data_IF_100188935898
#
_entry.id   IF_100188935898
#
_cell.length_a   1.000
_cell.length_b   1.000
_cell.length_c   1.000
_cell.angle_alpha   90.00
_cell.angle_beta   90.00
_cell.angle_gamma   90.00
#
_symmetry.space_group_name_H-M   'P 1'
#
loop_
_entity.id
_entity.type
_entity.pdbx_description
1 polymer ?
#
# COMPACT_ATOMS: atom_id res chain seq x y z
N UNK A 1 10.94 12.39 23.73
CA UNK A 1 10.35 13.66 24.27
C UNK A 1 8.88 12.79 24.89
N UNK A 2 8.54 12.38 25.56
CA UNK A 2 7.32 12.16 26.43
C UNK A 2 6.41 13.26 26.81
N UNK A 3 5.13 13.09 25.82
CA UNK A 3 4.02 14.05 26.23
C UNK A 3 2.80 13.28 27.16
N UNK A 4 2.59 13.64 28.02
CA UNK A 4 1.72 12.85 29.07
C UNK A 4 0.31 13.57 28.81
N UNK A 5 -0.58 12.94 28.50
CA UNK A 5 -2.04 13.05 27.89
C UNK A 5 -2.93 13.08 29.09
N UNK A 6 -3.53 13.97 29.60
CA UNK A 6 -4.37 13.85 30.76
C UNK A 6 -5.64 13.20 30.10
N UNK A 7 -6.51 12.45 30.93
CA UNK A 7 -7.37 11.87 31.25
C UNK A 7 -8.80 12.37 31.15
N UNK A 8 -9.60 12.50 30.10
CA UNK A 8 -11.04 12.95 30.36
C UNK A 8 -11.85 11.41 29.94
N UNK A 9 -12.13 10.92 31.33
CA UNK A 9 -12.96 9.44 30.82
C UNK A 9 -14.11 9.27 29.70
N UNK A 10 -14.31 8.25 28.99
CA UNK A 10 -15.70 8.22 28.52
C UNK A 10 -15.53 6.81 28.70
N UNK A 11 -16.82 6.31 29.69
CA UNK A 11 -16.79 5.07 29.93
C UNK A 11 -17.24 4.13 28.39
N UNK A 12 -16.48 3.09 27.90
CA UNK A 12 -16.52 2.17 27.02
C UNK A 12 -17.18 1.05 28.34
N UNK A 13 -18.17 0.82 28.01
CA UNK A 13 -19.09 -0.76 28.32
C UNK A 13 -18.13 -1.52 27.84
N UNK A 14 -17.45 -2.06 28.49
CA UNK A 14 -16.53 -3.83 27.73
C UNK A 14 -17.73 -4.79 28.27
N UNK A 15 -18.07 -5.05 26.77
CA UNK A 15 -19.33 -6.42 26.75
C UNK A 15 -18.04 -7.28 26.38
N UNK A 16 -17.50 -8.14 27.28
CA UNK A 16 -16.46 -9.22 27.18
C UNK A 16 -17.33 -10.60 26.03
N UNK A 17 -16.30 -10.85 25.39
CA UNK A 17 -17.02 -12.20 24.49
C UNK A 17 -17.02 -13.39 25.06
N UNK A 18 -18.23 -14.27 25.41
CA UNK A 18 -18.31 -15.32 25.48
C UNK A 18 -17.37 -16.26 25.31
N UNK A 19 -16.99 -17.23 25.56
CA UNK A 19 -16.03 -18.26 25.42
C UNK A 19 -16.86 -19.05 24.79
N UNK A 20 -16.40 -18.92 23.78
CA UNK A 20 -16.75 -20.43 22.42
C UNK A 20 -16.58 -21.50 23.02
N UNK A 21 -16.93 -22.94 23.02
CA UNK A 21 -16.90 -24.35 23.30
C UNK A 21 -15.66 -24.97 22.13
N UNK A 22 -14.55 -24.88 22.56
CA UNK A 22 -13.54 -25.97 21.84
C UNK A 22 -13.94 -27.38 22.27
N UNK A 23 -14.51 -27.86 21.18
CA UNK A 23 -14.67 -29.12 20.49
C UNK A 23 -13.51 -30.37 19.81
N UNK A 24 -12.72 -30.26 20.64
CA UNK A 24 -11.82 -31.32 20.14
C UNK A 24 -12.09 -32.74 19.87
N UNK A 25 -12.49 -32.84 18.59
CA UNK A 25 -13.03 -34.42 18.04
C UNK A 25 -11.87 -34.70 17.70
N UNK A 26 -11.65 -35.99 18.73
CA UNK A 26 -10.33 -36.89 19.06
C UNK A 26 -10.69 -37.85 18.14
N UNK A 27 -9.67 -38.60 17.00
CA UNK A 27 -9.86 -39.46 15.98
C UNK A 27 -9.42 -40.78 16.77
N UNK A 28 -9.80 -41.66 16.94
CA UNK A 28 -9.33 -43.02 17.74
C UNK A 28 -8.72 -43.40 16.27
N UNK A 29 -7.56 -44.72 16.66
CA UNK A 29 -7.16 -45.39 15.79
C UNK A 29 -8.03 -46.68 15.15
N UNK A 30 -8.48 -45.91 13.64
CA UNK A 30 -8.84 -46.98 12.73
C UNK A 30 -8.67 -48.15 12.21
N UNK A 31 -9.20 -49.34 12.98
CA UNK A 31 -8.55 -50.41 11.77
C UNK A 31 -8.03 -50.55 10.61
N UNK A 32 -6.93 -50.86 9.81
CA UNK A 32 -6.17 -51.06 8.52
C UNK A 32 -6.79 -52.67 8.06
N UNK A 33 -7.96 -52.18 7.34
CA UNK A 33 -7.96 -53.23 6.07
C UNK A 33 -7.10 -53.19 4.41
N UNK A 34 -6.57 -54.06 4.08
CA UNK A 34 -5.81 -54.00 3.06
C UNK A 34 -6.48 -54.11 1.55
N UNK A 35 -6.19 -53.08 0.46
CA UNK A 35 -6.18 -53.65 -0.29
C UNK A 35 -7.28 -52.28 -0.94
N UNK A 36 -6.88 -51.06 -2.02
CA UNK A 36 -7.38 -50.37 -2.65
C UNK A 36 -6.47 -49.78 -3.30
N UNK A 37 -5.72 -49.55 -4.43
CA UNK A 37 -5.00 -48.66 -5.06
C UNK A 37 -4.57 -47.41 -5.08
N UNK A 38 -3.18 -47.09 -4.96
CA UNK A 38 -2.64 -45.65 -4.44
C UNK A 38 -2.53 -45.08 -5.95
N UNK A 39 -3.81 -43.98 -5.77
CA UNK A 39 -3.37 -42.71 -6.34
C UNK A 39 -3.07 -41.98 -5.67
N UNK A 40 -1.83 -41.23 -5.95
CA UNK A 40 -0.86 -40.58 -5.58
C UNK A 40 -1.97 -39.07 -5.69
N UNK A 41 -2.25 -39.07 -3.89
CA UNK A 41 -2.54 -37.16 -4.24
C UNK A 41 -1.56 -36.51 -3.89
N UNK A 42 -1.21 -35.31 -4.82
CA UNK A 42 -0.34 -34.35 -4.94
C UNK A 42 -1.16 -33.32 -4.00
N UNK A 43 -0.64 -32.37 -2.85
CA UNK A 43 -0.35 -31.27 -2.56
C UNK A 43 -1.62 -30.92 -1.64
N UNK A 44 -2.39 -31.62 -1.21
CA UNK A 44 -3.44 -31.02 0.08
C UNK A 44 -3.02 -31.02 1.61
N UNK A 45 -1.80 -31.29 2.37
CA UNK A 45 -1.34 -31.62 3.50
C UNK A 45 -0.85 -30.27 3.96
N UNK A 46 -0.07 -30.00 2.83
CA UNK A 46 0.94 -28.65 2.90
C UNK A 46 0.06 -27.35 2.94
N UNK A 47 -0.93 -27.00 2.29
CA UNK A 47 -1.79 -25.30 2.07
C UNK A 47 -2.61 -25.86 3.35
N UNK A 48 -3.34 -26.95 3.95
CA UNK A 48 -4.24 -26.50 5.09
C UNK A 48 -3.60 -26.09 6.67
N UNK A 49 -2.51 -26.03 6.21
CA UNK A 49 -1.49 -25.58 7.76
C UNK A 49 -1.34 -23.90 7.36
N UNK A 50 -1.48 -22.69 6.56
CA UNK A 50 -1.03 -21.71 6.46
C UNK A 50 -2.26 -21.09 7.13
N UNK A 51 -3.67 -21.33 6.61
CA UNK A 51 -5.11 -20.73 7.27
C UNK A 51 -6.23 -21.84 8.03
N UNK A 52 -7.05 -20.83 8.76
CA UNK A 52 -7.91 -21.89 9.12
C UNK A 52 -9.17 -21.10 8.68
N UNK A 53 -10.07 -21.82 8.41
CA UNK A 53 -11.19 -21.18 7.73
C UNK A 53 -12.58 -21.12 8.88
N UNK A 54 -13.29 -20.50 8.86
CA UNK A 54 -14.32 -20.18 10.11
C UNK A 54 -15.58 -21.13 9.24
N UNK A 55 -16.35 -21.78 10.48
CA UNK A 55 -17.62 -22.70 10.35
C UNK A 55 -19.09 -22.30 11.32
N UNK A 56 -19.83 -22.09 10.36
CA UNK A 56 -19.87 -21.71 9.22
C UNK A 56 -19.41 -20.97 8.43
N UNK A 57 -19.54 -20.57 6.93
CA UNK A 57 -18.76 -20.12 6.15
C UNK A 57 -19.54 -18.95 5.93
N UNK A 58 -19.28 -17.59 5.89
CA UNK A 58 -19.94 -16.43 5.78
C UNK A 58 -20.23 -16.24 4.11
N UNK A 59 -21.86 -15.73 3.91
CA UNK A 59 -22.30 -16.04 2.76
C UNK A 59 -21.58 -14.35 2.06
N UNK A 60 -20.92 -14.70 1.03
CA UNK A 60 -20.64 -13.84 0.32
C UNK A 60 -21.20 -13.38 -1.25
N UNK A 61 -22.14 -14.07 -1.40
CA UNK A 61 -22.81 -13.74 -2.96
C UNK A 61 -23.21 -12.76 -2.79
N UNK A 62 -23.10 -12.08 -3.99
CA UNK A 62 -23.83 -10.82 -5.06
C UNK A 62 -24.95 -11.31 -5.23
N UNK A 63 -25.80 -10.36 -5.10
CA UNK A 63 -26.94 -10.48 -5.85
C UNK A 63 -27.04 -10.35 -7.12
N UNK A 64 -26.47 -9.75 -7.82
CA UNK A 64 -25.90 -9.50 -9.65
C UNK A 64 -25.75 -11.07 -10.11
N UNK A 65 -24.87 -12.15 -9.05
CA UNK A 65 -24.00 -12.80 -9.79
C UNK A 65 -22.76 -12.79 -10.19
N UNK A 66 -21.91 -11.22 -10.06
CA UNK A 66 -20.89 -11.11 -10.27
C UNK A 66 -20.10 -11.16 -8.77
N UNK A 67 -18.81 -11.78 -9.22
CA UNK A 67 -17.85 -12.21 -7.76
C UNK A 67 -17.70 -10.69 -7.16
N UNK A 68 -16.92 -10.98 -5.31
CA UNK A 68 -16.98 -10.24 -4.97
C UNK A 68 -15.52 -9.35 -5.26
N UNK A 69 -15.36 -8.71 -4.84
CA UNK A 69 -14.35 -7.62 -4.54
C UNK A 69 -13.37 -8.13 -3.47
N UNK A 70 -11.64 -8.17 -3.86
CA UNK A 70 -10.92 -8.37 -3.13
C UNK A 70 -9.89 -7.51 -2.30
N UNK A 71 -10.28 -6.86 -1.25
CA UNK A 71 -9.17 -5.87 -0.95
C UNK A 71 -8.23 -5.91 -0.34
N UNK A 72 -7.21 -5.82 -0.13
CA UNK A 72 -5.75 -6.19 0.74
C UNK A 72 -5.28 -5.24 1.10
N UNK A 73 -5.25 -5.14 2.10
CA UNK A 73 -4.18 -4.05 3.13
C UNK A 73 -3.31 -4.84 4.05
N UNK A 74 -2.05 -4.60 3.84
CA UNK A 74 -0.61 -5.54 4.82
C UNK A 74 -0.29 -4.62 5.80
N UNK A 75 0.06 -4.58 6.61
CA UNK A 75 0.96 -3.48 7.48
C UNK A 75 2.10 -4.08 7.60
N UNK A 76 2.69 -2.94 6.64
CA UNK A 76 4.35 -3.23 6.67
C UNK A 76 5.39 -2.17 6.41
N UNK A 77 5.83 -2.81 5.00
CA UNK A 77 7.10 -2.13 4.53
C UNK A 77 6.37 -0.90 3.61
N UNK A 78 4.96 -0.81 2.87
CA UNK A 78 4.83 0.18 2.23
C UNK A 78 3.37 0.55 3.05
N UNK A 79 3.62 0.67 4.51
CA UNK A 79 2.16 1.76 5.16
C UNK A 79 2.75 3.59 5.88
N UNK A 80 3.61 3.72 4.67
CA UNK A 80 3.69 5.42 5.33
C UNK A 80 2.36 6.19 5.30
N UNK A 81 2.44 6.79 6.97
CA UNK A 81 1.49 7.22 7.46
C UNK A 81 0.80 6.33 8.21
N UNK A 82 1.23 5.11 8.72
CA UNK A 82 0.38 4.14 8.85
C UNK A 82 -1.09 4.14 7.97
N UNK A 83 -1.32 4.34 6.77
CA UNK A 83 -2.34 4.89 5.64
C UNK A 83 -3.23 3.19 5.69
N UNK A 84 -2.49 2.49 5.56
CA UNK A 84 -3.00 1.05 5.18
C UNK A 84 -3.74 0.73 6.56
N UNK A 85 -2.83 0.54 7.62
CA UNK A 85 -3.95 0.35 8.45
C UNK A 85 -4.64 0.93 8.89
N UNK A 86 -4.91 2.18 8.67
CA UNK A 86 -6.00 2.92 9.40
C UNK A 86 -6.89 2.62 8.32
N UNK A 87 -7.23 2.49 6.83
CA UNK A 87 -7.79 2.49 6.25
C UNK A 87 -8.61 0.98 6.30
N UNK A 88 -8.16 -0.29 6.77
CA UNK A 88 -8.11 -1.55 6.61
C UNK A 88 -8.82 -1.39 8.45
N UNK A 89 -8.05 -0.95 9.30
CA UNK A 89 -9.17 -0.90 10.86
C UNK A 89 -10.21 0.20 10.63
N UNK A 90 -10.52 1.10 9.88
CA UNK A 90 -11.75 1.76 10.03
C UNK A 90 -12.99 0.94 9.04
N UNK A 91 -12.31 0.48 7.72
CA UNK A 91 -13.44 -0.15 7.27
C UNK A 91 -13.98 -1.41 8.62
N UNK A 92 -13.43 -1.79 9.14
CA UNK A 92 -13.80 -3.34 10.53
C UNK A 92 -14.77 -2.64 11.35
N UNK A 93 -13.78 -0.99 11.68
CA UNK A 93 -14.78 -0.32 12.92
C UNK A 93 -15.98 -0.03 12.62
N UNK A 94 -16.15 0.53 11.07
CA UNK A 94 -17.42 0.82 10.54
C UNK A 94 -18.35 0.18 9.78
N UNK A 95 -17.96 -1.12 9.76
CA UNK A 95 -18.91 -1.72 8.79
C UNK A 95 -19.04 -3.53 9.01
N UNK A 96 -20.68 -3.60 8.89
CA UNK A 96 -20.49 -5.39 9.37
C UNK A 96 -19.43 -6.17 8.72
N UNK A 97 -18.72 -6.86 9.49
CA UNK A 97 -17.95 -7.56 9.42
C UNK A 97 -17.35 -8.56 9.80
N UNK A 98 -17.38 -10.32 9.18
CA UNK A 98 -17.62 -11.43 9.50
C UNK A 98 -16.18 -12.09 9.21
N UNK A 99 -15.73 -12.69 9.96
CA UNK A 99 -14.33 -13.84 9.80
C UNK A 99 -14.55 -15.15 9.02
N UNK A 100 -13.99 -15.06 7.77
CA UNK A 100 -13.31 -15.72 6.91
C UNK A 100 -12.70 -16.99 7.13
N UNK A 101 -11.34 -16.15 7.01
CA UNK A 101 -9.89 -17.02 7.82
C UNK A 101 -9.35 -16.45 8.37
N UNK A 102 -8.19 -17.24 8.89
CA UNK A 102 -6.89 -16.55 9.81
C UNK A 102 -6.07 -17.19 9.46
N UNK A 103 -4.66 -16.68 9.52
CA UNK A 103 -3.69 -16.88 8.76
C UNK A 103 -3.10 -17.36 9.78
N UNK A 104 -1.84 -18.56 9.76
CA UNK A 104 -1.27 -19.13 10.65
C UNK A 104 0.19 -17.80 11.19
N UNK A 105 -0.15 -16.96 11.64
CA UNK A 105 0.73 -15.91 12.13
C UNK A 105 2.09 -16.42 12.39
N UNK A 106 2.12 -17.19 13.29
CA UNK A 106 3.17 -17.74 14.04
C UNK A 106 4.46 -18.68 13.30
N UNK A 107 3.72 -18.61 11.73
CA UNK A 107 4.86 -19.16 10.61
C UNK A 107 4.79 -17.97 9.21
N UNK A 108 4.50 -16.90 9.35
CA UNK A 108 4.50 -15.69 8.67
C UNK A 108 5.30 -14.94 9.47
N UNK A 109 5.05 -14.15 11.09
CA UNK A 109 5.57 -13.12 11.26
C UNK A 109 7.11 -13.32 12.40
N UNK A 110 8.35 -12.26 11.40
CA UNK A 110 9.36 -12.90 12.73
C UNK A 110 8.93 -11.97 13.63
N UNK A 111 8.68 -12.46 15.11
CA UNK A 111 8.89 -11.83 16.65
C UNK A 111 9.60 -11.43 17.05
N UNK A 112 10.85 -11.38 16.20
CA UNK A 112 11.96 -11.01 16.66
C UNK A 112 12.53 -9.24 15.78
N UNK A 113 12.02 -9.42 15.02
CA UNK A 113 12.00 -8.17 13.85
C UNK A 113 10.71 -6.91 14.67
N UNK A 114 9.40 -7.86 14.72
CA UNK A 114 8.61 -7.20 14.86
C UNK A 114 7.93 -7.37 16.36
N UNK A 115 8.29 -7.49 17.26
CA UNK A 115 7.87 -8.07 18.94
C UNK A 115 6.27 -7.10 19.25
N UNK A 116 5.69 -8.20 19.41
CA UNK A 116 3.89 -8.02 19.77
C UNK A 116 3.91 -7.21 21.30
N UNK A 117 3.34 -6.15 21.49
CA UNK A 117 3.05 -5.60 22.91
C UNK A 117 2.63 -6.26 24.30
N UNK A 118 3.27 -6.25 25.20
CA UNK A 118 2.65 -7.00 26.22
C UNK A 118 2.55 -6.17 27.44
N UNK A 119 1.58 -6.48 28.47
CA UNK A 119 1.01 -5.39 29.39
C UNK A 119 1.74 -6.41 30.72
N UNK A 120 2.75 -5.65 31.32
CA UNK A 120 3.46 -6.65 32.48
C UNK A 120 2.51 -5.46 34.03
N UNK A 121 1.63 -6.17 34.79
CA UNK A 121 1.29 -5.51 35.11
C UNK A 121 1.44 -6.12 37.14
N UNK A 122 2.05 -5.12 37.81
CA UNK A 122 2.96 -5.51 39.07
C UNK A 122 3.45 -6.39 38.93
N UNK A 123 3.22 -7.80 39.20
CA UNK A 123 4.69 -8.77 39.16
C UNK A 123 4.08 -9.87 37.83
N UNK A 124 3.20 -9.93 37.02
CA UNK A 124 2.81 -10.66 36.01
C UNK A 124 2.39 -10.40 34.89
N UNK A 125 2.78 -10.85 33.60
CA UNK A 125 1.82 -10.18 32.12
C UNK A 125 0.75 -10.62 32.01
N UNK A 126 -0.52 -9.59 31.57
CA UNK A 126 -2.00 -9.62 32.07
C UNK A 126 -2.27 -9.97 30.80
N UNK A 127 -2.02 -9.28 29.75
CA UNK A 127 -1.94 -8.73 28.04
C UNK A 127 -1.15 -9.33 27.17
N UNK A 128 -1.38 -9.38 25.50
CA UNK A 128 -0.67 -9.94 25.27
C UNK A 128 -1.56 -9.30 23.71
N UNK A 129 -0.89 -8.11 22.63
CA UNK A 129 -1.13 -7.55 21.30
C UNK A 129 -0.92 -8.49 20.53
N UNK A 130 -1.78 -9.79 20.40
CA UNK A 130 -1.58 -10.50 19.13
C UNK A 130 -1.41 -10.41 17.99
N UNK A 131 -0.63 -10.53 17.11
CA UNK A 131 -0.31 -10.03 15.92
C UNK A 131 -1.30 -11.40 15.09
N UNK A 132 -2.20 -10.45 14.04
CA UNK A 132 -3.46 -10.84 13.43
C UNK A 132 -3.15 -10.73 11.99
N UNK A 133 -3.49 -11.78 10.73
CA UNK A 133 -3.55 -11.47 9.54
C UNK A 133 -5.15 -12.72 9.13
N UNK A 134 -5.79 -11.67 8.55
CA UNK A 134 -7.25 -12.48 8.57
C UNK A 134 -8.18 -12.11 7.18
N UNK A 135 -8.80 -13.11 6.93
CA UNK A 135 -9.94 -12.48 5.81
C UNK A 135 -10.72 -12.14 6.44
N UNK A 136 -11.54 -11.14 6.41
CA UNK A 136 -12.93 -10.97 6.14
C UNK A 136 -13.67 -10.80 5.28
N UNK A 137 -15.51 -11.19 5.05
CA UNK A 137 -16.42 -10.79 4.57
C UNK A 137 -17.47 -9.42 4.92
N UNK A 138 -16.88 -8.31 4.73
CA UNK A 138 -17.78 -7.05 4.81
C UNK A 138 -18.75 -6.85 3.41
N UNK A 139 -19.80 -5.90 4.17
CA UNK A 139 -20.69 -5.10 3.50
C UNK A 139 -20.53 -3.95 3.57
N UNK A 140 -20.60 -3.30 2.45
CA UNK A 140 -20.58 -1.96 2.46
C UNK A 140 -21.81 -1.55 3.02
N UNK A 141 -21.76 0.35 2.79
CA UNK A 141 -23.34 1.00 3.22
C UNK A 141 -24.39 0.98 2.03
N UNK A 142 -24.17 0.43 0.90
CA UNK A 142 -25.49 -0.34 0.76
C UNK A 142 -25.70 -1.87 0.57
N UNK A 143 -24.80 -2.23 1.56
CA UNK A 143 -25.26 -3.69 1.35
C UNK A 143 -24.42 -4.68 0.47
N UNK A 144 -23.82 -3.96 -0.20
CA UNK A 144 -22.42 -4.74 -1.35
C UNK A 144 -21.65 -5.76 -0.58
N UNK A 145 -21.33 -6.63 -0.97
CA UNK A 145 -20.31 -7.77 -0.08
C UNK A 145 -19.06 -7.48 -0.55
N UNK A 146 -18.18 -7.44 0.15
CA UNK A 146 -16.47 -7.65 -0.40
C UNK A 146 -15.94 -8.63 0.25
N UNK A 147 -14.37 -8.58 -0.04
CA UNK A 147 -13.70 -9.41 0.92
C UNK A 147 -12.55 -8.27 1.38
N UNK A 148 -12.15 -8.65 2.61
CA UNK A 148 -11.16 -7.47 3.02
C UNK A 148 -10.00 -8.32 3.83
N UNK A 149 -8.66 -8.57 3.39
CA UNK A 149 -7.40 -9.24 3.57
C UNK A 149 -6.51 -8.05 4.31
N UNK A 150 -7.20 -8.05 5.91
CA UNK A 150 -6.24 -7.64 6.88
C UNK A 150 -5.34 -7.79 7.78
N UNK A 151 -4.34 -7.38 8.38
CA UNK A 151 -3.79 -7.29 9.20
C UNK A 151 -1.71 -7.20 9.10
N UNK A 152 -0.71 -7.69 9.85
CA UNK A 152 0.25 -7.66 9.83
C UNK A 152 0.64 -8.13 8.22
N UNK A 153 1.98 -7.53 7.86
CA UNK A 153 2.74 -7.83 6.29
C UNK A 153 3.35 -9.14 6.57
N UNK A 154 3.18 -10.31 6.05
CA UNK A 154 3.96 -11.33 6.34
C UNK A 154 5.11 -11.20 5.74
N UNK A 155 6.61 -11.70 7.26
CA UNK A 155 7.90 -11.44 6.91
C UNK A 155 8.09 -12.68 6.60
N UNK A 156 7.95 -13.92 6.28
CA UNK A 156 8.63 -15.16 5.77
C UNK A 156 7.64 -16.03 5.15
N UNK A 157 7.82 -17.01 3.95
CA UNK A 157 7.08 -17.83 3.58
C UNK A 157 6.31 -17.25 2.63
N UNK A 158 6.52 -15.95 2.10
CA UNK A 158 5.60 -14.98 0.80
C UNK A 158 4.84 -15.83 -0.40
N UNK A 159 5.97 -16.69 -0.92
CA UNK A 159 4.98 -17.68 -1.97
C UNK A 159 3.92 -18.36 -1.30
N UNK A 160 4.17 -19.49 -0.18
CA UNK A 160 2.95 -20.09 0.35
C UNK A 160 1.95 -19.08 0.88
N UNK A 161 2.47 -17.75 0.91
CA UNK A 161 1.12 -17.06 1.53
C UNK A 161 0.30 -16.76 0.48
N UNK A 162 1.23 -16.24 -1.03
CA UNK A 162 0.41 -15.45 -2.28
C UNK A 162 -0.24 -16.74 -2.71
N UNK A 163 0.05 -18.29 -2.73
CA UNK A 163 -0.67 -19.15 -3.03
C UNK A 163 -2.06 -19.83 -2.46
N UNK A 164 -1.70 -19.46 -1.25
CA UNK A 164 -2.94 -19.89 0.11
C UNK A 164 -4.01 -18.48 -0.20
N UNK A 165 -3.88 -17.07 -0.46
CA UNK A 165 -4.28 -16.29 -0.86
C UNK A 165 -5.40 -16.34 -1.80
N UNK A 166 -4.62 -16.78 -3.16
CA UNK A 166 -4.88 -16.85 -4.69
C UNK A 166 -5.94 -18.20 -4.69
N UNK A 167 -5.89 -19.32 -4.16
CA UNK A 167 -6.84 -20.44 -3.98
C UNK A 167 -8.02 -19.85 -2.95
N UNK A 168 -7.62 -19.03 -2.02
CA UNK A 168 -9.14 -18.65 -1.24
C UNK A 168 -9.69 -17.27 -2.21
N UNK A 169 -9.11 -16.75 -2.78
CA UNK A 169 -9.76 -15.80 -4.16
C UNK A 169 -10.78 -16.61 -5.16
N UNK A 170 -9.91 -17.82 -5.32
CA UNK A 170 -10.59 -18.51 -6.68
C UNK A 170 -11.97 -19.60 -5.89
N UNK A 171 -11.59 -20.00 -5.15
CA UNK A 171 -12.95 -20.29 -4.08
C UNK A 171 -13.61 -20.11 -3.97
N UNK A 172 -13.62 -18.81 -3.50
CA UNK A 172 -14.59 -17.52 -3.27
C UNK A 172 -15.26 -16.75 -4.46
N UNK A 173 -14.70 -16.91 -5.03
CA UNK A 173 -15.26 -16.57 -6.81
C UNK A 173 -14.93 -14.98 -6.93
N UNK A 174 -13.73 -14.55 -6.42
CA UNK A 174 -13.03 -12.79 -6.48
C UNK A 174 -13.18 -12.53 -7.94
N UNK A 175 -13.86 -11.67 -8.31
CA UNK A 175 -13.37 -11.22 -9.68
C UNK A 175 -12.41 -10.19 -9.89
N UNK A 176 -11.64 -9.65 -8.61
CA UNK A 176 -10.97 -8.52 -8.85
C UNK A 176 -10.52 -8.03 -7.38
N UNK A 177 -8.96 -8.38 -7.40
CA UNK A 177 -8.27 -8.15 -6.35
C UNK A 177 -7.52 -6.55 -6.41
N UNK A 178 -7.46 -5.63 -5.32
CA UNK A 178 -7.22 -4.09 -5.17
C UNK A 178 -6.12 -4.21 -3.77
N UNK A 179 -4.94 -3.97 -4.45
CA UNK A 179 -4.05 -3.47 -3.20
C UNK A 179 -4.12 -2.06 -2.56
N UNK A 180 -3.63 -2.15 -0.91
CA UNK A 180 -3.70 -1.08 -0.55
C UNK A 180 -1.98 -0.75 -0.39
N UNK A 181 -1.09 0.35 -0.42
CA UNK A 181 0.15 0.92 -0.37
C UNK A 181 0.03 2.21 0.23
N UNK A 182 0.96 2.58 0.51
CA UNK A 182 1.64 4.11 0.62
C UNK A 182 2.68 4.18 0.89
N UNK A 183 3.89 5.20 0.49
CA UNK A 183 4.81 5.17 0.32
C UNK A 183 5.48 7.00 0.33
N UNK A 184 6.48 6.87 1.55
CA UNK A 184 7.13 8.49 1.86
C UNK A 184 7.66 9.10 0.19
N UNK A 185 7.12 10.41 0.18
CA UNK A 185 7.18 10.98 -1.11
C UNK A 185 7.88 12.60 -0.80
N UNK A 186 8.80 13.19 -1.10
CA UNK A 186 8.96 15.09 -1.13
C UNK A 186 7.89 15.86 -1.04
N UNK A 187 6.45 15.48 -0.96
CA UNK A 187 5.34 16.35 -1.18
C UNK A 187 4.88 16.94 -0.10
N UNK A 188 4.41 18.46 -0.02
CA UNK A 188 3.74 19.18 1.11
C UNK A 188 2.56 18.74 1.57
N UNK A 189 1.91 18.42 2.87
CA UNK A 189 0.74 18.37 3.30
C UNK A 189 -0.37 19.09 2.45
N UNK A 190 0.16 20.21 2.35
CA UNK A 190 -1.17 21.24 2.06
C UNK A 190 -1.27 21.25 0.52
N UNK A 191 -1.09 20.47 -0.28
CA UNK A 191 -1.43 20.65 -1.62
C UNK A 191 -2.22 18.43 -1.53
N UNK A 192 -2.69 18.36 -2.59
CA UNK A 192 -3.93 17.18 -2.84
C UNK A 192 -2.69 15.96 -2.62
N UNK A 193 -3.21 14.81 -2.16
CA UNK A 193 -2.11 13.63 -1.99
C UNK A 193 -2.33 13.24 -3.37
N UNK A 194 -1.28 12.71 -4.24
CA UNK A 194 -1.24 11.94 -5.45
C UNK A 194 -1.03 10.07 -5.01
N UNK A 195 -1.81 9.60 -6.03
CA UNK A 195 -2.11 8.20 -5.85
C UNK A 195 -1.12 7.89 -7.44
N UNK A 196 0.28 6.35 -7.10
CA UNK A 196 0.29 5.73 -7.85
C UNK A 196 -0.63 4.83 -8.21
N UNK A 197 -1.23 4.33 -9.66
CA UNK A 197 -2.02 3.71 -9.78
C UNK A 197 -1.16 2.23 -10.57
N UNK A 198 -1.34 0.95 -10.36
CA UNK A 198 -0.54 -0.15 -11.16
C UNK A 198 -1.48 -1.07 -11.22
N UNK A 199 -1.57 -2.04 -12.34
CA UNK A 199 -2.34 -2.96 -12.52
C UNK A 199 -2.03 -3.91 -13.58
N UNK A 200 -2.78 -5.25 -13.32
CA UNK A 200 -2.10 -6.17 -14.29
C UNK A 200 -2.88 -6.46 -15.84
N UNK A 201 -4.04 -5.37 -15.98
CA UNK A 201 -4.68 -4.87 -17.25
C UNK A 201 -4.76 -3.37 -17.08
N UNK A 202 -4.19 -2.89 -17.90
CA UNK A 202 -3.71 -1.48 -18.07
C UNK A 202 -4.63 -0.46 -18.19
N UNK A 203 -5.95 -0.86 -18.86
CA UNK A 203 -6.96 -0.21 -18.90
C UNK A 203 -7.83 0.41 -18.04
N UNK A 204 -7.55 -0.70 -16.39
CA UNK A 204 -7.69 0.22 -15.38
C UNK A 204 -7.31 0.89 -14.31
N UNK A 205 -6.09 1.67 -15.15
CA UNK A 205 -5.05 2.60 -14.78
C UNK A 205 -5.25 3.85 -15.73
N UNK A 206 -5.89 5.10 -14.97
CA UNK A 206 -5.87 6.11 -15.47
C UNK A 206 -4.17 6.69 -16.14
N UNK A 207 -4.08 7.41 -16.66
CA UNK A 207 -2.49 7.70 -17.61
C UNK A 207 -1.97 8.98 -16.56
N UNK A 208 -2.63 9.60 -15.92
CA UNK A 208 -2.63 10.60 -14.95
C UNK A 208 -1.79 10.18 -13.62
N UNK A 209 -2.83 8.77 -13.17
CA UNK A 209 -2.14 8.09 -11.87
C UNK A 209 -1.11 6.62 -12.28
N UNK A 210 -0.74 6.49 -13.92
CA UNK A 210 0.13 5.42 -14.03
C UNK A 210 1.98 5.95 -13.86
N UNK A 211 2.91 5.14 -13.08
CA UNK A 211 4.36 5.32 -13.67
C UNK A 211 4.74 5.62 -14.97
N UNK A 212 5.34 6.52 -15.09
CA UNK A 212 6.01 6.25 -16.94
C UNK A 212 7.49 5.70 -16.65
N UNK A 213 7.97 5.06 -16.93
CA UNK A 213 9.24 4.14 -17.12
C UNK A 213 9.34 2.82 -16.25
N UNK A 214 10.87 2.22 -16.46
CA UNK A 214 11.26 1.12 -15.14
C UNK A 214 11.66 1.88 -13.91
N UNK A 215 11.26 1.12 -13.26
CA UNK A 215 11.83 1.37 -11.43
C UNK A 215 12.01 -0.12 -10.72
N UNK A 216 13.09 0.00 -10.17
CA UNK A 216 13.59 -1.47 -9.16
C UNK A 216 13.16 -0.69 -7.83
N UNK A 217 11.93 -1.33 -7.01
CA UNK A 217 11.64 -1.18 -5.48
C UNK A 217 12.20 -2.36 -4.35
N UNK A 218 12.39 -1.99 -3.92
CA UNK A 218 12.21 -3.08 -2.76
C UNK A 218 10.83 -4.07 -2.69
N UNK A 219 10.80 -5.75 -2.66
CA UNK A 219 9.54 -6.20 -3.05
C UNK A 219 8.67 -5.85 -1.49
N UNK A 220 7.79 -6.45 -1.58
CA UNK A 220 6.77 -6.28 -0.28
C UNK A 220 5.87 -7.89 -0.52
N UNK A 221 5.22 -8.79 0.40
CA UNK A 221 4.37 -9.33 0.47
C UNK A 221 2.70 -8.96 -0.59
N UNK A 222 2.50 -8.06 -0.30
CA UNK A 222 1.26 -7.41 -1.18
C UNK A 222 2.08 -7.16 -2.45
N UNK A 223 3.08 -6.47 -2.93
CA UNK A 223 3.63 -6.30 -4.34
C UNK A 223 3.39 -8.07 -4.85
N UNK A 224 4.27 -8.93 -4.23
CA UNK A 224 4.43 -10.43 -4.73
C UNK A 224 3.14 -11.05 -5.10
N UNK A 225 2.09 -10.61 -4.11
CA UNK A 225 0.52 -11.02 -4.41
C UNK A 225 0.13 -10.54 -5.38
N UNK A 226 0.06 -9.40 -5.51
CA UNK A 226 -0.49 -9.07 -6.90
C UNK A 226 0.58 -9.38 -8.30
N UNK A 227 1.92 -9.72 -7.98
CA UNK A 227 2.59 -10.14 -9.43
C UNK A 227 1.76 -11.73 -9.33
N UNK A 228 1.84 -12.21 -8.58
CA UNK A 228 1.11 -13.98 -8.57
C UNK A 228 -0.05 -13.87 -9.05
N UNK A 229 -0.97 -13.03 -9.09
CA UNK A 229 -2.36 -12.81 -8.99
C UNK A 229 -2.38 -13.09 -10.61
N UNK A 230 -2.04 -11.71 -11.02
CA UNK A 230 -1.66 -11.23 -12.08
C UNK A 230 -1.03 -12.70 -13.52
N UNK A 231 -0.27 -13.28 -12.52
CA UNK A 231 0.27 -14.39 -13.18
C UNK A 231 -0.15 -15.57 -13.94
N UNK A 232 -1.63 -15.68 -12.51
CA UNK A 232 -2.10 -16.86 -12.92
C UNK A 232 -3.64 -16.46 -13.19
N UNK A 233 -3.65 -14.81 -14.48
CA UNK A 233 -5.13 -14.52 -14.81
C UNK A 233 -5.76 -13.62 -13.50
N UNK A 234 -5.68 -13.76 -13.19
CA UNK A 234 -6.91 -12.56 -12.06
C UNK A 234 -6.18 -11.62 -12.13
N UNK A 235 -7.21 -10.43 -12.36
CA UNK A 235 -7.68 -8.77 -12.59
C UNK A 235 -7.36 -8.10 -11.01
N UNK A 236 -5.92 -7.77 -11.18
CA UNK A 236 -5.06 -7.67 -10.16
C UNK A 236 -4.45 -6.22 -10.04
N UNK A 237 -4.89 -5.04 -8.94
CA UNK A 237 -4.59 -3.75 -8.92
C UNK A 237 -4.51 -2.96 -7.92
N UNK A 238 -3.73 -2.03 -7.78
CA UNK A 238 -3.43 -1.42 -6.36
C UNK A 238 -3.01 0.11 -6.47
N UNK A 239 -3.28 0.69 -4.94
CA UNK A 239 -3.03 1.94 -5.19
C UNK A 239 -1.91 2.21 -4.10
N UNK A 240 -0.95 2.86 -4.43
CA UNK A 240 -0.25 3.28 -3.19
C UNK A 240 -0.11 5.09 -3.28
N UNK A 241 -0.27 5.82 -2.09
CA UNK A 241 -0.77 7.27 -2.08
C UNK A 241 0.08 7.95 -1.69
N UNK A 242 0.63 8.96 -2.18
CA UNK A 242 1.63 9.09 -1.54
C UNK A 242 1.86 10.51 -0.14
N UNK A 243 2.62 9.86 0.61
CA UNK A 243 2.67 10.62 2.23
C UNK A 243 3.89 11.62 1.96
N UNK A 244 3.56 12.85 2.65
CA UNK A 244 4.63 13.97 3.20
C UNK A 244 5.59 12.86 3.81
N UNK A 245 6.99 12.73 3.33
CA UNK A 245 8.20 12.17 3.83
C UNK A 245 8.52 12.15 5.56
N UNK A 246 8.20 13.32 6.01
CA UNK A 246 8.19 13.95 7.42
C UNK A 246 6.84 13.69 8.28
N UNK A 247 5.78 13.25 7.53
CA UNK A 247 4.75 12.88 7.84
C UNK A 247 4.48 10.90 7.86
N UNK A 248 5.82 10.53 7.55
CA UNK A 248 5.69 8.66 6.90
C UNK A 248 5.50 8.07 8.37
N UNK A 249 5.97 8.41 9.41
CA UNK A 249 5.70 7.60 11.08
C UNK A 249 4.92 8.00 11.59
N UNK A 250 3.67 8.62 11.43
CA UNK A 250 3.00 9.79 11.93
C UNK A 250 1.12 8.95 11.39
N UNK A 251 0.48 8.72 12.24
CA UNK A 251 -1.24 8.93 11.83
C UNK A 251 -1.57 9.59 11.20
N UNK A 252 -1.94 9.19 9.66
CA UNK A 252 -2.09 10.26 8.48
C UNK A 252 -3.55 9.79 8.11
N UNK A 253 -4.68 9.95 8.37
CA UNK A 253 -5.61 9.79 8.14
C UNK A 253 -6.51 10.19 6.45
N UNK A 254 -6.05 11.28 6.55
CA UNK A 254 -5.59 11.82 4.76
C UNK A 254 -5.74 10.82 3.42
N UNK A 255 -4.20 10.30 3.89
CA UNK A 255 -3.85 8.93 3.38
C UNK A 255 -5.11 7.71 2.96
N UNK A 256 -5.08 7.63 4.18
CA UNK A 256 -6.08 6.27 4.22
C UNK A 256 -7.66 6.87 3.55
N UNK A 257 -8.16 7.69 3.90
CA UNK A 257 -9.18 8.47 3.18
C UNK A 257 -8.75 8.47 1.42
N UNK A 258 -7.88 9.34 1.08
CA UNK A 258 -8.15 8.94 -0.71
C UNK A 258 -7.86 7.21 -1.19
N UNK A 259 -7.44 6.47 -0.29
CA UNK A 259 -7.24 5.27 -0.89
C UNK A 259 -7.92 4.39 -0.43
N UNK A 260 -8.97 4.82 0.44
CA UNK A 260 -10.51 4.09 0.49
C UNK A 260 -11.48 4.92 -0.41
N UNK A 261 -10.91 5.87 -0.93
CA UNK A 261 -11.51 7.08 -2.32
C UNK A 261 -11.66 6.05 -3.73
N UNK A 262 -9.95 5.63 -3.51
CA UNK A 262 -9.69 5.13 -5.07
C UNK A 262 -10.56 3.81 -4.95
N UNK A 263 -10.26 2.46 -3.69
CA UNK A 263 -10.98 1.72 -3.19
C UNK A 263 -12.58 1.57 -4.30
N UNK A 264 -13.42 2.47 -3.60
CA UNK A 264 -14.87 2.56 -3.64
C UNK A 264 -15.27 3.24 -5.40
N UNK A 265 -13.89 3.60 -6.02
CA UNK A 265 -14.25 4.16 -7.41
C UNK A 265 -13.81 2.52 -8.25
N UNK A 266 -12.82 2.04 -8.09
CA UNK A 266 -12.24 1.14 -8.70
C UNK A 266 -13.05 -0.04 -8.66
N UNK A 267 -13.46 -0.83 -7.06
CA UNK A 267 -14.14 -1.43 -6.55
C UNK A 267 -16.04 -1.63 -7.00
N UNK A 268 -16.06 -0.95 -6.50
CA UNK A 268 -17.83 -0.23 -7.41
C UNK A 268 -18.45 -0.30 -5.41
N UNK A 269 -17.62 0.47 -4.57
CA UNK A 269 -18.33 0.07 -3.06
C UNK A 269 -18.34 1.40 -2.42
N UNK A 270 -19.94 1.29 -1.82
CA UNK A 270 -19.97 2.35 -1.10
C UNK A 270 -19.14 2.44 0.40
N UNK A 271 -18.31 3.27 0.77
CA UNK A 271 -17.30 3.33 1.31
C UNK A 271 -17.61 4.27 2.97
N UNK A 272 -17.65 3.95 3.81
CA UNK A 272 -17.72 5.03 5.15
C UNK A 272 -16.39 6.32 5.06
N UNK A 273 -16.59 7.25 4.35
CA UNK A 273 -15.26 8.59 4.51
C UNK A 273 -15.51 9.34 5.61
N UNK A 274 -16.79 9.94 5.77
CA UNK A 274 -16.55 11.51 6.58
C UNK A 274 -15.98 10.97 7.95
N UNK A 275 -16.27 9.94 8.81
CA UNK A 275 -15.12 10.17 9.71
C UNK A 275 -13.74 10.31 9.63
N UNK A 276 -13.28 9.85 8.12
CA UNK A 276 -11.74 9.72 8.26
C UNK A 276 -11.50 11.34 7.77
N UNK A 277 -12.57 11.59 6.85
CA UNK A 277 -12.18 13.22 6.19
C UNK A 277 -11.90 14.11 7.93
N UNK A 278 -13.16 13.66 7.86
CA UNK A 278 -12.91 14.44 9.79
C UNK A 278 -11.46 14.05 10.74
N UNK A 279 -11.07 12.85 10.86
CA UNK A 279 -9.50 13.11 11.77
C UNK A 279 -8.73 13.84 10.80
N UNK A 280 -8.63 13.09 9.51
CA UNK A 280 -7.61 14.31 8.34
C UNK A 280 -7.45 15.67 8.79
N UNK A 281 -8.62 16.47 8.83
CA UNK A 281 -8.94 17.68 8.77
C UNK A 281 -8.12 18.62 10.11
N UNK A 282 -8.83 17.50 11.15
CA UNK A 282 -7.77 17.46 12.37
C UNK A 282 -6.38 17.46 12.63
N UNK A 283 -5.96 15.88 11.86
CA UNK A 283 -4.33 16.53 11.80
C UNK A 283 -4.09 17.12 11.11
N UNK A 284 -4.39 17.76 10.12
CA UNK A 284 -4.07 18.77 9.35
C UNK A 284 -3.48 19.96 10.03
N UNK A 285 -4.81 20.31 10.83
CA UNK A 285 -5.05 21.59 11.87
C UNK A 285 -3.56 21.64 12.69
N UNK A 286 -3.60 20.37 13.39
CA UNK A 286 -2.19 19.99 14.23
C UNK A 286 -1.25 20.43 13.56
N UNK A 287 -0.70 20.08 12.46
CA UNK A 287 0.57 19.65 11.70
C UNK A 287 0.99 21.65 11.20
N UNK A 288 -0.14 21.96 10.52
CA UNK A 288 -0.09 23.32 10.42
C UNK A 288 0.31 24.40 11.96
N UNK A 289 -0.09 23.79 12.91
CA UNK A 289 0.27 24.48 14.60
C UNK A 289 1.95 24.46 14.51
N UNK A 290 1.88 23.31 14.42
CA UNK A 290 3.57 22.47 14.91
C UNK A 290 4.38 23.37 13.85
N UNK A 291 3.78 23.42 12.82
CA UNK A 291 4.82 24.00 11.67
C UNK A 291 4.94 25.71 11.82
N UNK A 292 3.91 26.24 12.53
CA UNK A 292 3.66 28.05 12.29
C UNK A 292 4.48 28.26 13.46
N UNK A 293 5.00 26.86 14.47
CA UNK A 293 6.29 27.87 15.26
C UNK A 293 7.30 27.12 14.97
N UNK A 294 7.75 26.98 14.26
CA UNK A 294 8.99 26.51 13.74
C UNK A 294 9.34 27.09 12.08
N UNK A 295 10.39 28.49 12.11
CA UNK A 295 10.59 28.86 10.64
C UNK A 295 11.40 27.98 10.03
N UNK A 296 12.37 27.13 10.16
CA UNK A 296 13.31 26.00 9.46
C UNK A 296 12.36 24.80 9.15
N UNK A 297 10.99 24.26 9.66
CA UNK A 297 10.10 23.61 9.00
C UNK A 297 9.19 24.17 8.07
N UNK A 298 9.06 25.59 8.37
CA UNK A 298 8.22 25.82 7.54
C UNK A 298 9.00 26.77 6.12
N UNK A 299 9.95 26.73 6.28
CA UNK A 299 11.10 27.00 4.85
C UNK A 299 11.32 25.43 4.12
N UNK A 300 10.70 24.76 4.67
CA UNK A 300 11.15 23.18 4.19
C UNK A 300 9.61 23.17 3.10
N UNK A 301 9.01 23.04 4.06
CA UNK A 301 7.70 23.13 3.45
C UNK A 301 6.92 24.30 2.03
N UNK A 302 7.71 25.35 2.76
CA UNK A 302 7.91 26.55 1.03
C UNK A 302 8.01 25.73 0.39
N UNK A 303 9.46 25.26 0.79
CA UNK A 303 10.29 24.64 -0.93
C UNK A 303 9.44 23.49 -1.67
N UNK A 304 9.07 22.17 -0.88
CA UNK A 304 8.24 21.53 -1.00
C UNK A 304 6.79 21.65 -2.25
N UNK A 305 6.26 22.61 -1.46
CA UNK A 305 5.12 23.28 -2.35
C UNK A 305 5.60 24.23 -3.59
N UNK A 306 6.41 24.82 -4.10
CA UNK A 306 7.12 25.48 -4.65
C UNK A 306 7.29 23.98 -5.82
N UNK A 307 8.06 23.26 -5.58
CA UNK A 307 8.38 22.16 -6.41
C UNK A 307 7.25 21.20 -6.57
N UNK A 308 6.12 20.86 -5.64
CA UNK A 308 5.01 20.64 -6.34
C UNK A 308 4.04 21.24 -7.06
N UNK A 309 4.57 22.63 -7.43
CA UNK A 309 3.40 23.42 -8.18
C UNK A 309 4.37 23.46 -9.30
N UNK A 310 5.19 23.41 -9.41
CA UNK A 310 6.31 23.38 -10.73
C UNK A 310 5.99 21.99 -11.22
N UNK A 311 6.11 20.86 -10.36
CA UNK A 311 5.87 19.84 -11.18
C UNK A 311 4.49 19.70 -11.60
N UNK A 312 3.86 19.92 -11.34
CA UNK A 312 2.41 20.23 -11.71
C UNK A 312 1.92 20.71 -12.93
N UNK A 313 2.47 21.47 -12.85
CA UNK A 313 2.68 22.73 -13.97
C UNK A 313 3.07 22.38 -15.24
N UNK A 314 3.96 21.42 -15.48
CA UNK A 314 4.86 21.01 -16.31
C UNK A 314 3.64 19.33 -16.50
N UNK A 315 3.11 18.95 -15.93
CA UNK A 315 2.33 17.94 -15.95
C UNK A 315 1.05 18.21 -17.09
N UNK A 316 0.28 19.28 -16.88
CA UNK A 316 -0.53 19.98 -16.97
C UNK A 316 -0.45 20.47 -18.72
N UNK A 317 1.02 21.15 -18.80
CA UNK A 317 1.46 21.70 -20.62
C UNK A 317 1.76 20.31 -21.10
N UNK A 318 2.34 19.14 -20.69
CA UNK A 318 2.34 18.13 -21.52
C UNK A 318 1.14 17.29 -21.61
N UNK A 319 0.18 17.29 -20.94
CA UNK A 319 -1.40 16.78 -20.98
C UNK A 319 -2.23 17.85 -22.15
N UNK A 320 -1.95 19.24 -22.11
CA UNK A 320 -2.06 20.09 -23.08
C UNK A 320 -1.67 20.28 -24.32
N UNK A 321 -0.26 19.88 -24.39
CA UNK A 321 0.25 19.33 -25.72
C UNK A 321 -0.53 17.91 -26.20
N UNK A 322 -0.09 16.86 -25.81
CA UNK A 322 -0.80 16.16 -26.49
C UNK A 322 -2.64 15.86 -26.48
N UNK A 323 -3.47 16.57 -26.02
CA UNK A 323 -5.01 16.77 -25.90
C UNK A 323 -5.29 17.99 -27.08
N UNK A 324 -4.26 18.64 -27.77
CA UNK A 324 -4.19 19.15 -28.61
C UNK A 324 -4.25 18.46 -30.13
N UNK A 325 -5.49 19.09 -31.12
CA UNK A 325 -5.26 18.68 -32.50
C UNK A 325 -4.83 18.89 -33.41
N UNK A 326 -3.55 19.65 -32.84
CA UNK A 326 -2.56 20.38 -33.76
C UNK A 326 -1.43 18.93 -33.49
N UNK A 327 -0.99 18.57 -34.70
CA UNK A 327 0.08 17.22 -34.84
C UNK A 327 1.54 18.04 -34.48
N UNK A 328 1.72 16.38 -34.17
CA UNK A 328 3.31 16.59 -33.70
C UNK A 328 3.86 17.62 -34.70
N UNK A 329 4.98 18.51 -33.69
CA UNK A 329 5.57 19.71 -33.79
C UNK A 329 6.60 19.04 -34.82
N UNK A 330 6.12 19.68 -36.45
CA UNK A 330 7.65 19.00 -36.84
C UNK A 330 9.33 19.16 -36.30
N UNK A 331 9.82 18.45 -36.71
CA UNK A 331 11.47 18.93 -36.34
C UNK A 331 11.91 20.18 -36.71
N UNK A 332 11.52 20.94 -37.28
CA UNK A 332 11.68 22.55 -37.63
C UNK A 332 11.03 23.43 -36.51
N UNK A 333 9.91 22.94 -36.20
CA UNK A 333 9.49 23.68 -34.98
C UNK A 333 9.85 23.49 -33.62
N UNK A 334 10.41 22.14 -33.88
CA UNK A 334 11.12 21.92 -32.18
C UNK A 334 12.55 22.61 -32.11
N UNK A 335 12.77 22.49 -33.93
CA UNK A 335 14.65 22.83 -33.82
C UNK A 335 14.50 24.45 -33.39
N UNK A 336 13.50 25.49 -33.75
CA UNK A 336 12.96 27.19 -33.97
C UNK A 336 13.27 26.95 -32.24
N UNK A 337 11.98 26.52 -31.54
CA UNK A 337 11.88 26.55 -30.18
C UNK A 337 12.99 26.15 -29.39
N UNK A 338 13.72 25.31 -29.31
CA UNK A 338 14.97 25.45 -28.74
C UNK A 338 16.55 26.21 -28.81
N UNK A 339 16.44 26.58 -29.97
CA UNK A 339 17.20 27.79 -30.81
C UNK A 339 16.76 29.12 -29.90
N UNK A 340 15.27 29.52 -29.99
CA UNK A 340 14.77 30.66 -28.94
C UNK A 340 15.20 30.16 -27.26
N UNK A 341 14.86 29.05 -26.65
CA UNK A 341 15.22 28.49 -25.31
C UNK A 341 17.06 28.93 -25.12
N UNK A 342 17.96 28.84 -26.30
CA UNK A 342 19.36 29.17 -26.08
C UNK A 342 19.73 30.25 -26.13
N UNK A 343 18.86 31.19 -26.66
CA UNK A 343 18.77 32.52 -27.24
C UNK A 343 18.54 33.51 -25.90
N UNK A 344 17.33 32.68 -25.29
CA UNK A 344 17.13 33.69 -24.19
C UNK A 344 18.27 32.99 -22.89
N UNK A 345 18.40 31.76 -22.46
CA UNK A 345 19.77 31.19 -22.02
C UNK A 345 21.05 31.56 -22.35
N UNK A 346 21.23 32.20 -23.54
CA UNK A 346 22.32 32.19 -23.75
C UNK A 346 22.96 34.29 -23.78
N UNK A 347 23.05 34.30 -22.30
CA UNK A 347 23.75 35.22 -21.31
C UNK A 347 25.18 34.94 -20.45
N UNK A 348 25.09 33.81 -21.10
CA UNK A 348 27.42 33.21 -20.41
C UNK A 348 27.86 33.65 -21.73
N UNK A 349 28.57 34.65 -21.55
CA UNK A 349 29.85 35.16 -22.50
C UNK A 349 30.90 33.67 -22.59
N UNK A 350 31.22 33.15 -23.84
CA UNK A 350 32.10 32.34 -23.91
C UNK A 350 34.00 32.94 -23.41
N UNK A 351 34.06 32.33 -22.53
CA UNK A 351 35.56 32.74 -22.94
C UNK A 351 36.76 32.34 -23.53
N UNK A 352 37.26 32.92 -24.28
CA UNK A 352 38.35 32.21 -26.06
C UNK A 352 39.49 30.94 -25.15
N UNK A 353 39.08 30.65 -26.29
CA UNK A 353 39.90 29.20 -26.11
C UNK A 353 41.10 29.39 -25.71
N UNK A 354 42.32 28.96 -24.84
CA UNK A 354 43.64 28.91 -24.47
C UNK A 354 43.92 27.64 -25.81
N UNK A 355 44.91 28.34 -26.05
CA UNK A 355 45.64 26.57 -27.15
C UNK A 355 46.49 25.71 -26.33
N UNK A 356 46.79 24.57 -26.64
CA UNK A 356 47.34 23.34 -25.82
C UNK A 356 48.70 24.23 -25.91
N UNK A 357 49.63 24.61 -25.07
CA UNK A 357 51.43 24.64 -25.20
C UNK A 357 51.68 22.97 -25.27
N UNK A 358 52.15 22.96 -26.59
CA UNK A 358 53.22 22.09 -26.85
C UNK A 358 53.87 21.56 -25.51
N UNK A 359 54.22 20.43 -25.40
CA UNK A 359 54.69 19.54 -24.35
C UNK A 359 56.00 19.11 -24.90
N UNK A 360 57.45 20.37 -24.56
CA UNK A 360 58.88 19.52 -24.79
C UNK A 360 59.07 18.31 -24.59
N UNK A 361 59.22 16.92 -25.67
CA UNK A 361 59.58 15.91 -24.95
C UNK A 361 61.19 16.17 -24.36
N UNK A 362 61.46 14.21 -23.98
CA UNK A 362 62.19 14.20 -22.93
C UNK A 362 63.63 13.94 -23.74
N UNK A 363 65.01 14.52 -23.36
CA UNK A 363 65.95 14.67 -23.94
C UNK A 363 66.68 13.40 -23.53
N UNK A 364 67.49 12.40 -24.57
CA UNK A 364 67.93 11.49 -24.50
C UNK A 364 69.85 11.25 -23.34
N UNK A 365 69.53 10.04 -23.02
CA UNK A 365 69.96 9.40 -22.07
C UNK A 365 71.81 9.67 -22.33
N UNK A 366 72.42 10.20 -21.13
CA UNK A 366 74.23 10.08 -21.47
C UNK A 366 74.46 8.79 -20.22
N UNK A 367 74.90 7.43 -20.58
CA UNK A 367 75.67 7.15 -20.15
C UNK A 367 77.15 7.51 -19.47
N UNK A 368 77.08 7.56 -18.44
CA UNK A 368 78.31 6.63 -17.14
C UNK A 368 77.98 6.33 -15.99
#
# INVERSE_FOLDING_TARGET
LFIDNGSTGLACTNRAPKPGILVRVGFGPAQRTPGANQRKGYGMDEQSSMYELEFPAPQISSNDGVGPVLVHGLEGFSDAGHAVKLATKHLRDTLESELVASFAVDELIDYRSRRPTMTFKSDHFSDYDAPELNLYAVKDNAGTPFLLLAGMEPDLRWEKFTTAVRLLAEQLGVRRTIGLGSIPMAIPHTRPLGVTAHSSNRELVSEDQSWSGELQVPGSASSLLELRLAQHGHESMGYSVHVPHYLSQTDYPAAAETLLENVSEAGGLDLPLVALGQAAARVREQVDEHITGNEEVQSVVTALERQYDTYVAAQEQQSTLLAGDGGIPSGDELGAEFEKFLAEQGGFEAEPDQKPTEDPGPDPETDS
#
